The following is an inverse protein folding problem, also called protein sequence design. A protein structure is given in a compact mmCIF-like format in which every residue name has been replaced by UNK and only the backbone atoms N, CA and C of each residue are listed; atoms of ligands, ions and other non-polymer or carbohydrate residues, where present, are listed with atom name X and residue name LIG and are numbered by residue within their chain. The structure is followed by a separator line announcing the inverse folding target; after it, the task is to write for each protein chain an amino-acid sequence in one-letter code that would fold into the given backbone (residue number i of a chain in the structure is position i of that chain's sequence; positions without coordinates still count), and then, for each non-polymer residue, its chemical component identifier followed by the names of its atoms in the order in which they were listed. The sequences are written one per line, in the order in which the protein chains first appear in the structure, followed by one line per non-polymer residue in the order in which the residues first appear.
data_IF_230863119709
#
_entry.id   IF_230863119709
#
_cell.length_a   1.000
_cell.length_b   1.000
_cell.length_c   1.000
_cell.angle_alpha   90.00
_cell.angle_beta   90.00
_cell.angle_gamma   90.00
#
_symmetry.space_group_name_H-M   'P 1'
#
loop_
_entity.id
_entity.type
_entity.pdbx_description
1 polymer ?
#
# COMPACT_ATOMS: atom_id res chain seq x y z
N UNK A 1 6.31 5.48 3.51
CA UNK A 1 6.84 5.34 1.81
C UNK A 1 6.80 6.71 0.80
N UNK A 2 8.61 7.39 1.24
CA UNK A 2 8.62 8.32 1.06
C UNK A 2 9.61 7.94 -0.45
N UNK A 3 9.16 8.12 -1.77
CA UNK A 3 10.20 8.14 -2.52
C UNK A 3 10.63 9.11 -3.24
N UNK A 4 11.74 10.08 -2.26
CA UNK A 4 12.24 11.18 -2.71
C UNK A 4 13.11 11.12 -4.07
N UNK A 5 12.38 11.73 -5.52
CA UNK A 5 13.00 12.05 -6.33
C UNK A 5 14.38 13.15 -6.13
N UNK A 6 15.77 12.23 -6.43
CA UNK A 6 16.97 12.76 -6.61
C UNK A 6 17.26 13.25 -8.28
N UNK A 7 16.96 14.19 -8.65
CA UNK A 7 17.69 14.44 -10.43
C UNK A 7 18.93 14.58 -10.08
N UNK A 8 19.23 13.55 -10.45
CA UNK A 8 20.63 13.97 -10.97
C UNK A 8 20.97 14.50 -12.15
N UNK A 9 21.53 15.38 -12.65
CA UNK A 9 21.70 15.86 -14.42
C UNK A 9 23.06 15.52 -15.07
N UNK A 10 22.84 15.43 -15.93
CA UNK A 10 23.89 14.32 -16.88
C UNK A 10 24.36 15.91 -17.47
N UNK A 11 25.93 16.05 -17.00
CA UNK A 11 26.90 16.39 -17.75
C UNK A 11 26.88 16.80 -18.97
N UNK A 12 26.57 17.59 -20.10
CA UNK A 12 27.30 17.68 -21.27
C UNK A 12 28.04 18.65 -21.05
N UNK A 13 29.29 18.10 -21.95
CA UNK A 13 30.87 19.10 -21.96
C UNK A 13 30.15 19.93 -23.20
N UNK A 14 30.20 21.20 -23.12
CA UNK A 14 30.87 22.38 -23.80
C UNK A 14 32.03 23.48 -23.69
N UNK A 15 32.76 23.69 -23.89
CA UNK A 15 33.97 24.72 -23.55
C UNK A 15 33.71 26.12 -24.17
N UNK A 16 33.39 27.59 -23.62
CA UNK A 16 34.41 28.18 -24.18
C UNK A 16 34.27 29.29 -23.06
N UNK A 17 35.84 29.57 -22.75
CA UNK A 17 36.54 30.53 -22.31
C UNK A 17 35.90 32.13 -21.86
N UNK A 18 35.71 32.76 -20.67
CA UNK A 18 36.44 34.35 -20.41
C UNK A 18 36.65 34.02 -18.98
N UNK A 19 37.03 35.08 -18.57
CA UNK A 19 37.53 35.87 -17.64
C UNK A 19 36.78 36.73 -16.67
N UNK A 20 36.40 36.24 -15.21
CA UNK A 20 36.80 37.70 -14.36
C UNK A 20 36.14 37.54 -13.07
N UNK A 21 37.06 36.77 -12.01
CA UNK A 21 37.16 37.95 -10.81
C UNK A 21 35.84 37.35 -9.48
N UNK A 22 36.17 37.06 -8.53
CA UNK A 22 36.11 36.63 -7.23
C UNK A 22 34.52 37.21 -6.80
N UNK A 23 33.75 35.93 -6.43
CA UNK A 23 33.50 35.97 -4.79
C UNK A 23 33.54 34.35 -4.39
N UNK A 24 33.94 34.19 -3.30
CA UNK A 24 34.32 33.17 -2.76
C UNK A 24 32.56 32.70 -1.89
N UNK A 25 31.61 31.98 -1.83
CA UNK A 25 30.57 31.28 -1.91
C UNK A 25 31.02 30.07 -1.08
N UNK A 26 31.43 29.40 -0.21
CA UNK A 26 31.71 27.88 0.45
C UNK A 26 30.26 27.66 0.56
N UNK A 27 29.64 27.00 -0.71
CA UNK A 27 28.39 25.67 -0.27
C UNK A 27 29.48 24.82 0.27
N UNK A 28 29.29 24.55 1.35
CA UNK A 28 29.43 23.57 2.36
C UNK A 28 28.17 22.19 1.74
N UNK A 29 28.48 21.42 1.17
CA UNK A 29 28.10 20.13 0.95
C UNK A 29 27.59 19.63 2.49
N UNK A 30 26.50 19.77 2.91
CA UNK A 30 25.89 19.10 4.09
C UNK A 30 26.00 17.80 4.35
N UNK A 31 27.09 17.17 4.10
CA UNK A 31 26.81 15.23 3.98
C UNK A 31 25.80 15.24 5.29
N UNK A 32 24.97 14.91 5.09
CA UNK A 32 23.88 13.78 5.84
C UNK A 32 24.84 13.25 6.44
N UNK A 33 24.91 13.05 7.77
CA UNK A 33 25.88 12.10 8.82
C UNK A 33 24.76 11.63 8.99
N UNK A 34 24.65 10.36 8.50
CA UNK A 34 23.78 9.12 8.68
C UNK A 34 24.07 8.77 10.34
N UNK A 35 22.90 8.45 10.79
CA UNK A 35 22.96 7.67 12.13
C UNK A 35 23.41 6.68 12.43
N UNK A 36 23.53 6.60 13.39
CA UNK A 36 24.48 4.92 13.66
C UNK A 36 23.42 3.59 13.50
N UNK A 37 22.31 3.89 13.59
CA UNK A 37 21.03 2.61 13.20
C UNK A 37 20.98 2.69 11.58
N UNK A 38 21.33 4.04 10.70
CA UNK A 38 21.02 3.48 9.41
C UNK A 38 22.31 3.08 8.80
N UNK A 39 23.37 3.67 9.42
CA UNK A 39 24.84 2.30 9.37
C UNK A 39 24.28 1.20 9.16
N UNK A 40 23.93 0.87 10.23
CA UNK A 40 23.74 -0.68 10.55
C UNK A 40 22.64 -1.21 9.87
N UNK A 41 21.56 -1.04 9.33
CA UNK A 41 20.77 -1.01 7.91
C UNK A 41 21.06 -0.96 6.78
N UNK A 42 21.82 -0.43 6.76
CA UNK A 42 22.76 -0.21 5.41
C UNK A 42 23.86 -1.84 4.81
N UNK A 43 24.30 -1.79 6.29
CA UNK A 43 25.19 -3.10 6.36
C UNK A 43 24.43 -4.38 6.17
N UNK A 44 23.32 -4.35 7.09
CA UNK A 44 22.41 -5.47 6.69
C UNK A 44 22.04 -5.68 5.20
N UNK A 45 21.84 -4.69 4.62
CA UNK A 45 21.22 -4.62 3.26
C UNK A 45 22.56 -4.43 2.48
N UNK A 46 23.77 -5.01 2.21
CA UNK A 46 24.77 -4.72 1.80
C UNK A 46 24.91 -5.97 1.03
N UNK A 47 24.75 -7.19 1.58
CA UNK A 47 24.67 -8.41 0.59
C UNK A 47 23.91 -8.11 -0.72
N UNK A 48 22.80 -7.09 -0.56
CA UNK A 48 21.62 -7.31 -1.95
C UNK A 48 21.82 -6.38 -3.18
N UNK A 49 23.09 -6.83 -3.83
CA UNK A 49 23.36 -6.04 -5.18
C UNK A 49 23.45 -6.63 -5.75
N UNK A 50 23.52 -5.99 -6.94
CA UNK A 50 23.58 -6.32 -8.73
C UNK A 50 24.56 -7.50 -8.71
N UNK A 51 24.22 -8.58 -9.39
CA UNK A 51 25.12 -9.50 -9.94
C UNK A 51 24.85 -10.71 -8.57
N UNK A 52 24.49 -10.34 -7.44
CA UNK A 52 24.77 -11.51 -6.22
C UNK A 52 23.46 -12.62 -6.42
N UNK A 53 23.74 -13.59 -5.78
CA UNK A 53 22.61 -14.79 -6.12
C UNK A 53 22.32 -15.15 -4.25
N UNK A 54 21.04 -15.28 -5.15
CA UNK A 54 19.85 -15.58 -3.60
C UNK A 54 19.45 -17.20 -4.29
N UNK A 55 18.58 -17.67 -2.68
CA UNK A 55 18.64 -19.11 -3.14
C UNK A 55 17.65 -19.18 -4.11
N UNK A 56 17.16 -20.88 -4.35
CA UNK A 56 16.02 -20.64 -5.66
C UNK A 56 16.65 -20.35 -7.10
N UNK A 57 18.23 -19.87 -7.44
CA UNK A 57 18.59 -20.12 -8.36
C UNK A 57 18.15 -17.85 -9.06
N UNK A 58 17.54 -17.41 -8.03
CA UNK A 58 17.74 -15.72 -8.50
C UNK A 58 18.86 -14.63 -8.40
N UNK A 59 18.77 -14.14 -9.38
CA UNK A 59 20.08 -13.12 -9.42
C UNK A 59 19.68 -11.84 -9.55
N UNK A 60 20.29 -11.19 -8.51
CA UNK A 60 19.90 -9.73 -8.55
C UNK A 60 20.27 -8.69 -9.68
N UNK A 61 19.65 -7.95 -10.30
CA UNK A 61 19.79 -7.80 -11.54
C UNK A 61 20.27 -6.07 -11.64
N UNK A 62 19.17 -5.39 -11.20
CA UNK A 62 19.27 -3.72 -10.81
C UNK A 62 18.53 -3.50 -9.42
N UNK A 63 18.93 -2.06 -9.05
CA UNK A 63 17.78 -1.52 -7.81
C UNK A 63 16.92 -0.89 -8.59
N UNK A 64 15.66 -0.76 -8.11
CA UNK A 64 14.42 -0.55 -9.08
C UNK A 64 13.63 0.70 -8.23
N UNK A 65 14.42 0.98 -6.62
CA UNK A 65 13.60 1.55 -5.79
C UNK A 65 14.27 1.52 -4.33
N UNK A 66 14.23 2.77 -3.53
CA UNK A 66 14.62 2.69 -1.94
C UNK A 66 14.12 3.21 -1.54
N UNK A 67 13.41 3.07 0.04
CA UNK A 67 12.29 3.54 0.70
C UNK A 67 12.42 3.49 2.05
N UNK A 68 11.35 3.97 3.10
CA UNK A 68 11.64 3.79 4.29
C UNK A 68 11.44 2.39 4.66
N UNK A 69 10.60 1.41 4.01
CA UNK A 69 10.70 0.23 3.89
C UNK A 69 11.56 -0.82 3.83
N UNK A 70 12.80 -0.14 3.04
CA UNK A 70 14.35 -1.22 2.36
C UNK A 70 14.38 -0.78 1.00
N UNK A 71 14.78 -1.52 0.10
CA UNK A 71 14.86 -1.92 -1.13
C UNK A 71 14.70 -2.95 -1.96
N UNK A 72 14.11 -2.05 -2.84
CA UNK A 72 13.39 -2.68 -4.13
C UNK A 72 14.34 -3.60 -5.17
N UNK A 73 14.67 -4.72 -5.81
CA UNK A 73 15.36 -4.74 -6.63
C UNK A 73 14.65 -6.08 -8.10
N UNK A 74 15.01 -5.38 -9.23
CA UNK A 74 14.75 -6.92 -10.33
C UNK A 74 15.40 -7.54 -10.29
N UNK A 75 14.86 -9.09 -10.22
CA UNK A 75 16.25 -9.57 -10.05
C UNK A 75 15.28 -10.79 -11.35
N UNK A 76 16.40 -11.97 -11.51
CA UNK A 76 16.02 -12.82 -12.22
C UNK A 76 16.36 -14.54 -12.41
N UNK A 77 15.03 -14.92 -12.49
CA UNK A 77 15.62 -16.90 -12.29
C UNK A 77 16.23 -17.30 -13.54
N UNK A 78 17.54 -18.00 -13.13
CA UNK A 78 18.10 -18.05 -13.74
C UNK A 78 18.00 -19.64 -14.60
N UNK A 79 17.32 -20.24 -14.32
CA UNK A 79 16.71 -21.66 -14.90
C UNK A 79 15.52 -21.11 -15.80
N UNK A 80 14.40 -20.24 -15.89
CA UNK A 80 13.63 -20.30 -16.51
C UNK A 80 13.79 -18.72 -17.09
N UNK A 81 14.40 -17.87 -16.76
CA UNK A 81 14.87 -16.21 -17.35
C UNK A 81 13.75 -15.54 -17.05
N UNK A 82 12.67 -15.86 -15.71
CA UNK A 82 11.50 -15.12 -15.60
C UNK A 82 12.15 -13.98 -14.68
N UNK A 83 11.47 -13.29 -15.08
CA UNK A 83 11.91 -11.42 -14.36
C UNK A 83 11.24 -11.39 -13.10
N UNK A 84 11.18 -11.14 -12.20
CA UNK A 84 10.93 -10.63 -10.74
C UNK A 84 10.87 -9.44 -9.67
N UNK A 85 10.40 -8.97 -8.69
CA UNK A 85 10.61 -7.83 -8.17
C UNK A 85 11.07 -8.76 -7.10
N UNK A 86 12.16 -8.25 -5.79
CA UNK A 86 13.07 -8.60 -4.98
C UNK A 86 12.48 -7.24 -3.86
N UNK A 87 11.34 -7.60 -2.94
CA UNK A 87 11.62 -6.42 -1.85
C UNK A 87 12.73 -7.08 -0.26
N UNK A 88 13.25 -6.14 -0.05
CA UNK A 88 14.09 -6.77 1.32
C UNK A 88 14.42 -5.61 2.16
N UNK A 89 14.21 -6.05 2.78
CA UNK A 89 13.56 -4.92 4.41
C UNK A 89 15.53 -5.54 5.57
N UNK A 90 15.76 -4.57 6.49
CA UNK A 90 16.35 -5.07 7.40
C UNK A 90 15.67 -5.72 8.86
N UNK A 91 16.06 -6.52 9.26
CA UNK A 91 15.87 -6.98 10.45
C UNK A 91 15.44 -5.75 12.00
N UNK A 92 16.13 -4.65 11.43
CA UNK A 92 16.22 -3.72 12.72
C UNK A 92 14.99 -2.19 12.40
N UNK A 93 14.52 -2.60 11.11
CA UNK A 93 13.53 -1.72 11.01
C UNK A 93 12.34 -1.75 12.17
N UNK A 94 12.16 -0.41 12.41
CA UNK A 94 11.62 0.37 13.51
C UNK A 94 9.94 -0.17 12.79
N UNK A 95 8.92 -0.60 13.77
CA UNK A 95 7.61 -0.52 13.42
C UNK A 95 6.90 -2.23 13.26
N UNK A 96 8.37 -3.34 13.10
CA UNK A 96 7.62 -4.34 12.96
C UNK A 96 8.68 -4.65 11.44
N UNK A 97 8.12 -6.00 10.83
CA UNK A 97 8.60 -6.57 9.67
C UNK A 97 7.24 -5.79 8.73
N UNK A 98 7.53 -5.09 8.04
CA UNK A 98 6.10 -4.91 6.42
C UNK A 98 6.07 -6.05 5.78
N UNK A 99 6.91 -6.68 5.30
CA UNK A 99 7.24 -7.99 4.40
C UNK A 99 6.23 -9.31 4.95
N UNK A 100 6.14 -9.01 6.42
CA UNK A 100 5.33 -10.22 7.16
C UNK A 100 4.08 -10.06 6.90
N UNK A 101 3.77 -8.67 7.12
CA UNK A 101 2.29 -8.23 6.54
C UNK A 101 1.92 -8.35 5.39
N UNK A 102 2.95 -7.80 4.03
CA UNK A 102 2.42 -7.88 3.05
C UNK A 102 2.27 -9.89 2.50
N UNK A 103 3.30 -10.24 3.07
CA UNK A 103 3.34 -11.92 2.74
C UNK A 103 1.92 -12.76 3.10
N UNK A 104 1.60 -12.50 4.55
CA UNK A 104 0.27 -12.51 4.97
C UNK A 104 -0.98 -12.33 4.52
N UNK A 105 -1.00 -10.73 3.70
CA UNK A 105 -2.42 -10.38 3.05
C UNK A 105 -2.20 -11.27 1.22
N UNK A 106 -0.78 -11.37 0.78
CA UNK A 106 -0.97 -11.69 -0.72
C UNK A 106 -1.29 -13.35 -0.82
N UNK A 107 -0.67 -14.26 0.79
CA UNK A 107 -1.16 -15.49 0.48
C UNK A 107 -2.03 -15.83 1.04
N UNK A 108 -2.98 -15.12 1.42
CA UNK A 108 -5.02 -14.54 1.81
C UNK A 108 -5.42 -14.50 0.59
N UNK A 109 -5.08 -13.16 -0.30
CA UNK A 109 -5.87 -12.64 -1.48
C UNK A 109 -5.73 -13.74 -2.05
N UNK A 110 -4.82 -14.64 -2.54
CA UNK A 110 -4.59 -15.97 -3.21
C UNK A 110 -4.89 -17.16 -2.98
N UNK A 111 -5.53 -17.17 -1.67
CA UNK A 111 -5.87 -18.15 -1.40
C UNK A 111 -7.33 -19.68 -2.18
N UNK A 112 -7.57 -18.63 -2.78
CA UNK A 112 -8.92 -19.56 -3.82
C UNK A 112 -8.74 -18.97 -4.92
N UNK A 113 -7.17 -18.74 -5.11
CA UNK A 113 -6.97 -18.81 -6.70
C UNK A 113 -6.27 -17.18 -6.91
N UNK A 114 -5.58 -17.15 -7.97
CA UNK A 114 -4.87 -16.05 -8.67
C UNK A 114 -6.11 -14.58 -8.82
N UNK A 115 -5.74 -13.92 -8.55
CA UNK A 115 -6.36 -12.79 -8.87
C UNK A 115 -5.34 -11.59 -9.51
N UNK A 116 -6.20 -10.90 -10.30
CA UNK A 116 -5.07 -10.11 -11.39
C UNK A 116 -5.00 -9.07 -11.22
N UNK A 117 -5.82 -8.02 -10.24
CA UNK A 117 -4.88 -7.15 -9.73
C UNK A 117 -4.27 -6.84 -8.43
N UNK A 118 -3.56 -8.21 -8.39
CA UNK A 118 -2.88 -8.22 -6.99
C UNK A 118 -1.28 -9.11 -7.24
N UNK A 119 -0.14 -8.62 -7.21
CA UNK A 119 0.89 -8.97 -7.42
C UNK A 119 1.11 -11.07 -7.04
N UNK A 120 1.57 -11.68 -7.48
CA UNK A 120 2.11 -13.00 -6.92
C UNK A 120 3.24 -13.00 -5.87
N UNK A 121 2.87 -13.94 -4.60
CA UNK A 121 4.09 -13.98 -4.08
C UNK A 121 4.50 -15.24 -4.58
N UNK A 122 6.24 -15.13 -5.06
CA UNK A 122 7.12 -15.99 -5.90
C UNK A 122 7.90 -16.95 -4.81
N UNK A 123 8.09 -16.08 -3.72
CA UNK A 123 9.26 -16.44 -2.46
C UNK A 123 9.62 -15.42 -2.09
N UNK A 124 9.59 -16.15 -0.38
CA UNK A 124 10.03 -15.42 0.95
C UNK A 124 10.74 -16.60 1.73
N UNK A 125 12.12 -15.29 2.20
CA UNK A 125 12.96 -15.81 3.47
C UNK A 125 13.50 -14.74 4.29
N UNK A 126 13.50 -15.28 5.41
CA UNK A 126 14.24 -14.99 6.58
C UNK A 126 15.39 -15.00 6.83
N UNK A 127 16.41 -14.08 6.39
CA UNK A 127 17.96 -14.21 7.29
C UNK A 127 18.29 -13.81 8.53
N UNK A 128 19.39 -14.06 9.35
CA UNK A 128 19.59 -13.39 9.80
C UNK A 128 19.46 -11.67 10.47
N UNK A 129 19.63 -10.96 8.89
CA UNK A 129 20.20 -9.45 9.20
C UNK A 129 18.79 -8.99 8.12
N UNK A 130 17.97 -9.69 7.78
CA UNK A 130 17.05 -9.19 6.90
C UNK A 130 15.66 -10.03 6.00
N UNK A 131 14.95 -9.80 6.24
CA UNK A 131 13.92 -10.59 5.40
C UNK A 131 13.70 -9.85 3.97
N UNK A 132 13.40 -10.51 3.02
CA UNK A 132 12.76 -10.52 1.80
C UNK A 132 11.83 -11.34 1.40
N UNK A 133 11.17 -11.06 0.09
CA UNK A 133 10.05 -11.61 -0.73
C UNK A 133 10.55 -11.36 -1.59
N UNK A 134 10.12 -12.13 -3.00
CA UNK A 134 9.87 -11.99 -4.36
C UNK A 134 8.65 -12.12 -5.05
N UNK A 135 8.20 -10.94 -5.88
CA UNK A 135 6.71 -11.30 -6.04
C UNK A 135 6.77 -10.46 -7.50
N UNK A 136 5.87 -11.00 -8.67
CA UNK A 136 5.39 -11.00 -9.82
C UNK A 136 6.45 -9.36 -10.30
N UNK A 137 7.17 -9.50 -11.22
CA UNK A 137 7.46 -7.80 -11.81
C UNK A 137 6.56 -6.98 -12.46
N UNK A 138 6.65 -6.08 -12.15
CA UNK A 138 5.26 -5.44 -12.73
C UNK A 138 5.76 -3.78 -13.17
N UNK A 139 5.43 -2.77 -14.37
CA UNK A 139 5.18 -1.95 -15.09
C UNK A 139 5.45 -0.46 -13.59
N UNK A 140 5.70 0.66 -14.98
CA UNK A 140 5.28 1.68 -13.91
C UNK A 140 4.31 2.27 -13.06
N UNK A 141 4.77 2.63 -12.19
CA UNK A 141 3.29 2.89 -11.62
C UNK A 141 2.87 4.53 -11.63
N UNK A 142 1.64 4.60 -11.20
CA UNK A 142 0.46 5.62 -11.28
C UNK A 142 1.37 6.82 -11.43
N UNK A 143 2.19 6.98 -10.44
CA UNK A 143 3.05 8.25 -9.83
C UNK A 143 3.83 9.12 -11.31
N UNK A 144 4.58 7.22 -11.00
CA UNK A 144 5.82 7.64 -12.10
C UNK A 144 5.51 8.01 -13.75
N UNK A 145 4.17 7.61 -14.25
CA UNK A 145 3.51 7.93 -15.44
C UNK A 145 2.93 8.89 -15.13
N UNK A 146 2.34 9.50 -14.40
CA UNK A 146 2.04 11.12 -14.12
C UNK A 146 2.98 12.33 -14.44
N UNK A 147 4.10 11.69 -13.60
CA UNK A 147 5.42 12.63 -13.32
C UNK A 147 6.02 12.95 -14.48
N UNK A 148 5.91 11.82 -15.80
CA UNK A 148 6.66 11.76 -17.01
C UNK A 148 6.16 12.02 -18.33
N UNK A 149 4.88 11.54 -18.00
CA UNK A 149 3.81 11.96 -19.30
C UNK A 149 2.84 13.24 -18.94
N UNK A 150 2.18 13.27 -17.58
CA UNK A 150 1.22 13.99 -17.50
C UNK A 150 0.92 14.93 -16.27
N UNK A 151 2.10 16.03 -16.21
CA UNK A 151 2.40 16.48 -15.35
C UNK A 151 1.32 17.61 -14.92
N UNK A 152 0.27 17.55 -15.80
CA UNK A 152 -0.77 18.80 -15.31
C UNK A 152 -2.10 17.59 -14.89
N UNK A 153 -1.66 16.36 -15.01
CA UNK A 153 -2.92 15.57 -15.19
C UNK A 153 -3.44 14.82 -16.50
N UNK A 154 -3.71 13.61 -15.58
CA UNK A 154 -4.21 12.11 -16.99
C UNK A 154 -4.93 12.98 -18.10
N UNK A 155 -5.09 12.94 -19.22
CA UNK A 155 -6.48 13.11 -20.33
C UNK A 155 -7.46 12.01 -19.34
N UNK A 156 -8.90 12.02 -19.68
CA UNK A 156 -9.85 11.69 -19.03
C UNK A 156 -10.14 10.33 -19.22
N UNK A 157 -10.05 10.27 -20.73
CA UNK A 157 -10.13 8.82 -20.57
C UNK A 157 -8.96 7.59 -20.49
N UNK A 158 -7.83 8.00 -20.08
CA UNK A 158 -6.78 7.14 -19.57
C UNK A 158 -7.19 7.05 -18.16
N UNK A 159 -7.60 8.16 -17.67
CA UNK A 159 -7.90 8.70 -16.23
C UNK A 159 -9.30 7.86 -15.44
N UNK A 160 -10.37 7.54 -16.55
CA UNK A 160 -11.42 6.80 -16.24
C UNK A 160 -11.14 5.04 -16.31
N UNK A 161 -10.17 4.64 -17.28
CA UNK A 161 -10.08 3.54 -17.36
C UNK A 161 -9.26 3.10 -16.13
N UNK A 162 -8.17 3.63 -15.81
CA UNK A 162 -7.72 3.86 -14.54
C UNK A 162 -8.25 3.58 -13.16
N UNK A 163 -8.94 4.52 -12.87
CA UNK A 163 -10.31 4.36 -11.65
C UNK A 163 -11.09 3.35 -11.64
N UNK A 164 -11.69 2.74 -12.69
CA UNK A 164 -12.37 1.58 -12.52
C UNK A 164 -11.55 0.41 -12.16
N UNK A 165 -10.18 -0.21 -12.43
CA UNK A 165 -9.38 -1.04 -12.35
C UNK A 165 -8.52 -0.59 -11.12
N UNK A 166 -8.53 0.66 -10.42
CA UNK A 166 -8.24 0.57 -8.76
C UNK A 166 -9.31 0.12 -8.35
N UNK A 167 -10.50 0.59 -8.29
CA UNK A 167 -12.01 0.44 -7.56
C UNK A 167 -12.03 -0.96 -7.37
N UNK A 168 -11.77 -1.70 -8.81
CA UNK A 168 -11.90 -3.68 -8.95
C UNK A 168 -10.64 -3.91 -8.11
N UNK A 169 -8.96 -3.35 -7.87
CA UNK A 169 -8.27 -3.71 -7.20
C UNK A 169 -8.54 -3.56 -5.54
N UNK A 170 -9.22 -2.89 -5.37
CA UNK A 170 -9.41 -2.30 -3.69
C UNK A 170 -10.41 -3.34 -3.47
N UNK A 171 -11.39 -3.87 -4.59
CA UNK A 171 -12.72 -4.66 -3.78
C UNK A 171 -12.21 -5.97 -3.58
N UNK A 172 -11.59 -6.54 -4.58
CA UNK A 172 -10.34 -7.57 -3.82
C UNK A 172 -9.85 -7.85 -3.42
N UNK A 173 -8.97 -6.76 -2.65
CA UNK A 173 -8.48 -6.86 -1.14
C UNK A 173 -9.82 -6.48 -0.64
N UNK A 174 -10.97 -6.11 -0.19
CA UNK A 174 -11.40 -5.93 0.52
C UNK A 174 -12.33 -7.40 0.64
N UNK A 175 -13.10 -8.01 -0.41
CA UNK A 175 -13.21 -10.01 -0.47
C UNK A 175 -12.58 -10.23 0.23
N UNK A 176 -11.20 -10.14 0.20
CA UNK A 176 -10.20 -11.06 1.12
C UNK A 176 -10.15 -10.50 2.29
N UNK A 177 -10.97 -9.84 2.82
CA UNK A 177 -11.03 -8.80 4.21
C UNK A 177 -10.22 -8.74 4.86
N UNK A 178 -9.08 -7.95 3.90
CA UNK A 178 -8.40 -6.70 4.21
C UNK A 178 -8.85 -5.53 3.88
N UNK A 179 -7.69 -4.32 4.57
CA UNK A 179 -8.01 -3.23 4.26
C UNK A 179 -6.56 -2.44 3.67
N UNK A 180 -6.25 -1.96 2.85
CA UNK A 180 -4.77 -1.55 2.28
C UNK A 180 -4.38 -0.54 2.98
N UNK A 181 -4.83 0.39 3.36
CA UNK A 181 -4.68 1.49 4.46
C UNK A 181 -3.21 2.28 3.89
N UNK A 182 -3.17 2.47 2.69
CA UNK A 182 -2.43 3.30 2.35
C UNK A 182 -2.19 3.72 0.78
N UNK A 183 -3.24 3.54 0.40
CA UNK A 183 -3.73 3.90 -0.90
C UNK A 183 -3.47 5.11 -1.89
N UNK A 184 -2.90 5.47 -2.75
CA UNK A 184 -1.96 6.64 -3.47
C UNK A 184 -1.36 5.87 -4.72
N UNK A 185 -0.92 6.48 -5.61
CA UNK A 185 -0.63 6.58 -7.14
C UNK A 185 0.76 5.41 -7.09
N UNK A 186 1.83 5.95 -6.22
CA UNK A 186 2.87 4.99 -6.20
C UNK A 186 2.75 3.50 -5.81
N UNK A 187 1.64 3.56 -5.38
CA UNK A 187 0.86 1.97 -4.77
C UNK A 187 0.19 1.07 -5.82
N UNK A 188 -0.04 1.99 -7.09
CA UNK A 188 -0.73 1.09 -8.39
C UNK A 188 0.24 1.22 -9.36
N UNK A 189 0.41 -0.15 -9.95
CA UNK A 189 1.49 -0.27 -11.29
C UNK A 189 0.90 -1.06 -12.41
N UNK A 190 0.79 -0.44 -13.23
CA UNK A 190 0.72 -1.12 -14.90
C UNK A 190 1.36 -3.03 -14.57
N UNK A 191 0.51 -3.97 -15.36
CA UNK A 191 1.39 -5.19 -15.26
C UNK A 191 2.57 -5.20 -16.31
N UNK A 192 3.63 -5.90 -16.09
CA UNK A 192 5.03 -5.72 -16.86
C UNK A 192 4.74 -5.89 -18.70
N UNK A 193 5.26 -4.47 -18.57
CA UNK A 193 5.25 -4.47 -20.42
C UNK A 193 5.48 -5.70 -21.14
N UNK A 194 6.32 -5.88 -20.94
CA UNK A 194 6.92 -7.20 -21.35
C UNK A 194 6.03 -8.51 -21.86
N UNK A 195 4.61 -8.32 -20.68
CA UNK A 195 3.70 -9.68 -21.07
C UNK A 195 2.37 -8.96 -21.84
N UNK A 196 2.32 -9.01 -22.57
CA UNK A 196 1.01 -8.65 -23.55
C UNK A 196 -0.75 -8.78 -22.57
N UNK A 197 -0.72 -9.76 -21.75
CA UNK A 197 -1.91 -10.23 -21.03
C UNK A 197 -2.33 -9.58 -20.12
N UNK A 198 -1.15 -9.08 -19.36
CA UNK A 198 -1.11 -7.82 -18.22
C UNK A 198 -0.52 -7.10 -18.27
N UNK A 199 -0.07 -6.28 -19.24
CA UNK A 199 0.88 -4.56 -19.98
C UNK A 199 -0.71 -4.03 -19.21
N UNK A 200 -2.05 -3.74 -19.39
CA UNK A 200 -2.68 -2.87 -19.86
C UNK A 200 -3.53 -3.21 -18.13
N UNK A 201 -3.40 -3.92 -17.14
CA UNK A 201 -3.62 -4.72 -16.03
C UNK A 201 -3.23 -3.42 -14.75
N UNK A 202 -4.02 -2.76 -14.54
CA UNK A 202 -3.49 -1.94 -12.76
C UNK A 202 -3.42 -3.04 -11.89
N UNK A 203 -2.63 -3.14 -11.23
CA UNK A 203 -1.83 -3.95 -10.22
C UNK A 203 -1.90 -3.00 -8.40
N UNK A 204 -2.61 -3.52 -7.53
CA UNK A 204 -2.59 -2.92 -6.24
C UNK A 204 -0.59 -3.45 -5.89
N UNK A 205 -0.55 -2.30 -5.05
CA UNK A 205 0.94 -2.77 -4.53
C UNK A 205 1.08 -2.49 -3.24
N UNK A 206 2.32 -3.15 -2.18
CA UNK A 206 2.35 -2.71 -0.85
C UNK A 206 1.55 -3.21 0.09
N UNK A 207 1.30 -3.70 0.52
CA UNK A 207 0.54 -4.35 1.96
C UNK A 207 1.25 -4.46 3.01
N UNK A 208 2.31 -3.18 3.23
CA UNK A 208 3.18 -3.59 4.42
C UNK A 208 2.33 -2.57 5.52
N UNK A 209 1.25 -1.90 5.00
CA UNK A 209 0.45 -1.28 6.06
C UNK A 209 -0.80 -2.23 6.38
N UNK A 210 -1.24 -2.87 5.65
CA UNK A 210 -2.34 -3.44 5.59
C UNK A 210 -2.66 -4.32 7.04
N UNK A 211 -4.62 -4.72 6.91
CA UNK A 211 -4.79 -4.90 8.10
C UNK A 211 -6.02 -5.99 7.91
N UNK A 212 -6.27 -6.82 8.19
CA UNK A 212 -7.30 -7.84 8.53
C UNK A 212 -8.28 -7.09 9.25
N UNK A 213 -9.46 -6.59 8.36
CA UNK A 213 -11.19 -6.07 9.32
C UNK A 213 -11.57 -7.08 9.62
N UNK A 214 -11.65 -8.14 9.37
CA UNK A 214 -12.34 -9.63 9.88
C UNK A 214 -11.38 -10.74 10.07
N UNK A 215 -12.12 -11.23 11.27
CA UNK A 215 -11.25 -12.31 12.07
C UNK A 215 -12.91 -13.73 11.98
N UNK A 216 -12.19 -14.76 11.69
CA UNK A 216 -12.62 -15.78 11.37
C UNK A 216 -13.92 -16.24 13.40
N UNK A 217 -14.93 -16.48 12.97
CA UNK A 217 -16.35 -15.91 14.00
C UNK A 217 -15.67 -17.85 14.90
N UNK A 218 -15.80 -17.83 16.24
CA UNK A 218 -14.80 -19.13 16.96
C UNK A 218 -16.70 -19.78 16.92
N UNK A 219 -17.62 -19.20 17.01
CA UNK A 219 -18.87 -20.03 17.28
C UNK A 219 -19.60 -20.56 15.59
N UNK A 220 -18.90 -20.31 14.44
CA UNK A 220 -19.22 -20.56 13.18
C UNK A 220 -18.25 -20.63 12.52
N UNK A 221 -17.87 -22.07 12.03
CA UNK A 221 -17.23 -22.10 10.90
C UNK A 221 -17.14 -21.86 9.66
N UNK A 222 -16.39 -21.00 9.05
CA UNK A 222 -16.65 -20.33 7.64
C UNK A 222 -17.27 -19.35 8.10
N UNK A 223 -17.88 -18.92 8.90
CA UNK A 223 -18.15 -17.67 9.12
C UNK A 223 -17.25 -15.80 9.51
N UNK A 224 -17.01 -14.79 9.06
CA UNK A 224 -16.65 -13.94 9.74
C UNK A 224 -17.33 -13.14 11.03
N UNK A 225 -16.47 -12.39 11.85
CA UNK A 225 -16.85 -11.75 12.47
C UNK A 225 -16.00 -10.54 12.06
N UNK A 226 -16.40 -8.99 12.38
CA UNK A 226 -15.67 -8.16 12.29
C UNK A 226 -14.91 -7.66 13.47
N UNK A 227 -13.70 -7.00 13.03
CA UNK A 227 -12.66 -6.91 14.48
C UNK A 227 -13.13 -5.40 14.51
N UNK A 228 -13.11 -5.66 16.24
CA UNK A 228 -13.83 -4.47 16.99
C UNK A 228 -13.17 -3.13 16.90
N UNK A 229 -13.76 -1.60 16.66
CA UNK A 229 -12.65 -1.16 16.03
C UNK A 229 -12.19 -0.51 17.64
N UNK A 230 -11.06 -0.15 17.58
CA UNK A 230 -9.83 0.77 18.38
C UNK A 230 -10.76 1.89 18.98
N UNK A 231 -10.23 2.65 20.21
CA UNK A 231 -11.05 3.72 20.28
C UNK A 231 -9.89 4.73 19.70
N UNK A 232 -8.64 4.16 19.50
CA UNK A 232 -7.88 5.91 19.00
C UNK A 232 -6.72 4.46 18.06
N UNK A 233 -5.50 5.04 17.05
CA UNK A 233 -5.64 4.66 16.07
C UNK A 233 -3.70 5.97 15.55
N UNK A 234 -3.14 5.22 15.95
CA UNK A 234 -1.67 6.56 15.37
C UNK A 234 -1.87 6.45 13.88
N UNK A 235 -1.81 7.90 13.54
CA UNK A 235 -1.27 7.99 11.88
C UNK A 235 -0.80 6.96 11.23
N UNK A 236 -0.93 6.34 10.01
CA UNK A 236 -0.24 5.35 9.38
C UNK A 236 -0.65 5.58 7.67
N UNK A 237 0.26 5.97 7.11
CA UNK A 237 0.04 5.94 5.59
C UNK A 237 1.04 7.41 5.07
N UNK A 238 -0.02 7.94 4.37
CA UNK A 238 0.25 8.89 3.34
C UNK A 238 -0.54 10.19 3.12
N UNK A 239 -0.73 10.83 4.17
CA UNK A 239 -1.41 12.30 4.89
C UNK A 239 -2.07 12.67 3.46
N UNK A 240 -1.27 13.05 2.01
CA UNK A 240 -1.91 14.22 1.27
C UNK A 240 -3.35 12.67 0.87
N UNK A 241 -3.61 11.44 1.01
CA UNK A 241 -4.69 10.92 0.40
C UNK A 241 -5.63 10.48 1.62
N UNK A 242 -4.73 10.17 2.66
CA UNK A 242 -5.41 9.85 4.16
C UNK A 242 -6.93 10.29 4.02
N UNK A 243 -7.74 9.14 4.56
CA UNK A 243 -9.16 9.44 4.51
C UNK A 243 -9.47 10.67 5.69
N UNK A 244 -10.32 11.20 6.20
CA UNK A 244 -11.11 12.04 7.29
C UNK A 244 -10.26 11.30 8.71
N UNK A 245 -11.52 9.90 8.62
CA UNK A 245 -10.96 9.48 9.91
C UNK A 245 -9.90 8.94 10.07
N UNK A 246 -8.94 9.01 9.37
CA UNK A 246 -7.04 8.72 9.61
C UNK A 246 -6.64 9.80 10.38
N UNK A 247 -7.50 11.20 9.66
CA UNK A 247 -6.54 12.53 10.79
C UNK A 247 -7.61 12.43 12.29
N UNK A 248 -8.69 11.80 11.99
CA UNK A 248 -9.00 12.07 13.73
C UNK A 248 -8.07 10.86 14.27
N UNK A 249 -7.36 10.24 14.00
CA UNK A 249 -7.41 8.83 14.66
C UNK A 249 -7.97 7.30 14.95
N UNK A 250 -9.25 7.66 14.40
CA UNK A 250 -10.23 7.13 14.36
C UNK A 250 -9.55 5.69 13.46
N UNK A 251 -10.50 4.58 13.97
CA UNK A 251 -10.01 2.97 13.34
C UNK A 251 -10.71 2.81 11.83
N UNK A 252 -10.35 2.48 11.44
CA UNK A 252 -10.30 2.69 9.56
C UNK A 252 -11.18 1.24 9.07
N UNK A 253 -12.20 1.84 8.32
CA UNK A 253 -12.91 0.38 7.49
C UNK A 253 -12.82 0.78 5.90
N UNK A 254 -13.67 -0.15 4.90
CA UNK A 254 -13.33 -0.39 3.73
C UNK A 254 -13.68 0.92 3.20
N UNK A 255 -14.20 1.93 3.51
CA UNK A 255 -14.86 3.89 3.36
C UNK A 255 -13.72 4.24 3.15
N UNK A 256 -12.76 3.96 3.89
CA UNK A 256 -11.26 4.66 4.23
C UNK A 256 -10.44 4.52 3.42
N UNK A 257 -10.32 3.30 2.78
CA UNK A 257 -9.69 3.16 1.68
C UNK A 257 -10.08 3.74 0.47
N UNK A 258 -11.35 3.85 0.51
CA UNK A 258 -12.17 4.73 -0.72
C UNK A 258 -12.03 5.99 -0.69
N UNK A 259 -12.22 6.55 0.32
CA UNK A 259 -11.83 7.89 0.86
C UNK A 259 -10.61 8.23 -0.37
N UNK A 260 -8.99 7.31 0.66
CA UNK A 260 -8.19 7.55 -0.62
C UNK A 260 -8.22 7.06 -1.75
N UNK A 261 -8.71 6.50 -2.20
CA UNK A 261 -9.25 6.60 -3.90
C UNK A 261 -9.42 7.75 -4.77
N UNK A 262 -10.45 8.18 -3.70
CA UNK A 262 -11.13 9.51 -4.48
C UNK A 262 -10.19 10.46 -4.31
N UNK A 263 -9.17 10.78 -3.29
CA UNK A 263 -8.27 12.02 -3.24
C UNK A 263 -7.36 11.74 -4.63
N UNK A 264 -6.75 10.16 -4.60
CA UNK A 264 -5.88 9.39 -5.38
C UNK A 264 -6.39 9.87 -6.71
N UNK A 265 -7.60 9.44 -7.02
CA UNK A 265 -8.19 9.96 -8.14
C UNK A 265 -8.24 11.71 -8.81
N UNK A 266 -8.51 12.48 -7.54
CA UNK A 266 -8.16 13.83 -7.78
C UNK A 266 -6.76 14.46 -8.05
N UNK A 267 -5.94 13.53 -7.32
CA UNK A 267 -4.53 14.07 -7.50
C UNK A 267 -3.84 13.87 -9.28
N UNK A 268 -4.51 12.26 -9.31
CA UNK A 268 -3.97 11.93 -10.95
C UNK A 268 -4.84 12.96 -11.96
N UNK A 269 -5.68 13.62 -11.48
CA UNK A 269 -6.28 14.12 -12.64
C UNK A 269 -6.40 15.71 -12.56
N UNK A 270 -6.71 16.27 -11.83
CA UNK A 270 -6.29 17.78 -11.21
C UNK A 270 -5.16 17.99 -10.02
N UNK A 271 -5.34 19.03 -9.18
CA UNK A 271 -4.57 19.45 -7.81
C UNK A 271 -5.38 18.97 -6.77
N UNK A 272 -5.23 18.28 -5.23
CA UNK A 272 -6.00 18.56 -4.45
C UNK A 272 -6.12 20.18 -3.85
N UNK A 273 -7.06 20.21 -3.08
CA UNK A 273 -7.36 21.20 -2.55
C UNK A 273 -6.46 21.77 -1.37
N UNK A 274 -5.59 20.72 -1.05
CA UNK A 274 -4.60 20.92 -0.49
C UNK A 274 -3.34 21.20 -0.55
N UNK A 275 -3.13 21.00 -1.60
CA UNK A 275 -1.79 20.57 -2.42
C UNK A 275 -0.60 21.47 -1.62
N UNK A 276 -1.32 22.85 -1.40
CA UNK A 276 -0.42 23.68 -0.91
C UNK A 276 0.03 24.07 0.68
N UNK A 277 -0.64 22.97 1.40
CA UNK A 277 -1.30 23.10 2.88
C UNK A 277 -0.08 21.81 3.68
N UNK A 278 0.85 22.57 4.41
CA UNK A 278 2.13 21.88 4.93
C UNK A 278 1.31 21.36 6.19
N UNK A 279 0.12 21.94 6.75
CA UNK A 279 -0.31 21.73 8.36
C UNK A 279 -1.29 20.18 8.13
N UNK A 280 -0.95 19.20 8.83
CA UNK A 280 -1.59 18.23 8.53
C UNK A 280 -3.45 18.29 9.54
N UNK A 281 -3.48 19.27 10.09
CA UNK A 281 -4.39 19.32 11.21
C UNK A 281 -5.57 20.16 10.49
N UNK A 282 -5.14 21.50 9.46
CA UNK A 282 -5.61 21.99 8.60
C UNK A 282 -6.38 21.02 7.68
N UNK A 283 -5.46 20.16 6.79
CA UNK A 283 -5.93 19.22 5.78
C UNK A 283 -6.65 18.81 6.18
N UNK A 284 -6.44 18.01 7.58
CA UNK A 284 -8.06 17.05 7.82
C UNK A 284 -8.89 18.04 8.55
N UNK A 285 -9.24 19.32 8.75
CA UNK A 285 -9.90 19.83 8.77
C UNK A 285 -11.18 20.15 7.59
N UNK A 286 -9.82 20.51 6.27
CA UNK A 286 -10.71 20.84 4.67
C UNK A 286 -10.97 19.45 4.39
N UNK A 287 -10.78 17.80 4.78
CA UNK A 287 -11.28 16.56 4.38
C UNK A 287 -12.49 16.91 4.84
N UNK A 288 -13.04 17.32 5.72
CA UNK A 288 -14.06 16.89 7.03
C UNK A 288 -15.01 18.09 6.61
N UNK A 289 -14.50 19.22 6.33
CA UNK A 289 -15.84 20.50 6.39
C UNK A 289 -15.95 20.72 5.28
N UNK A 290 -15.26 20.29 4.13
CA UNK A 290 -15.46 20.76 2.25
C UNK A 290 -16.82 20.18 2.11
N UNK A 291 -17.33 21.06 1.20
CA UNK A 291 -19.17 20.23 1.01
C UNK A 291 -18.52 19.36 -0.23
N UNK A 292 -19.47 18.47 -0.57
CA UNK A 292 -19.02 17.42 -1.34
C UNK A 292 -18.87 18.37 -2.92
N UNK A 293 -19.56 19.14 -3.35
CA UNK A 293 -19.60 19.83 -4.54
C UNK A 293 -18.30 21.21 -4.90
N UNK A 294 -17.74 21.26 -3.62
CA UNK A 294 -16.52 22.18 -3.32
C UNK A 294 -15.69 21.79 -3.47
N UNK A 295 -15.46 20.15 -2.83
CA UNK A 295 -14.47 19.03 -2.98
C UNK A 295 -14.01 18.57 -4.41
N UNK A 296 -15.73 18.63 -4.70
CA UNK A 296 -15.06 17.56 -6.80
C UNK A 296 -14.88 18.51 -7.47
N UNK A 297 -14.99 19.94 -7.30
CA UNK A 297 -15.23 20.94 -8.38
C UNK A 297 -14.50 21.17 -9.26
N UNK A 298 -12.99 20.59 -9.11
CA UNK A 298 -12.25 19.95 -10.62
C UNK A 298 -12.14 18.40 -10.86
N UNK A 299 -13.22 17.92 -10.69
CA UNK A 299 -13.64 16.01 -11.00
C UNK A 299 -15.24 16.61 -11.89
N UNK A 300 -15.36 15.66 -12.79
CA UNK A 300 -16.76 15.48 -13.19
C UNK A 300 -18.01 15.14 -12.86
N UNK A 301 -18.69 16.00 -12.49
CA UNK A 301 -20.06 16.51 -11.62
C UNK A 301 -21.10 14.99 -10.97
N UNK A 302 -20.79 14.16 -12.28
CA UNK A 302 -21.59 12.88 -11.86
C UNK A 302 -20.36 11.96 -10.94
N UNK A 303 -19.08 12.44 -10.28
CA UNK A 303 -19.01 11.46 -9.02
C UNK A 303 -19.23 11.73 -7.82
N UNK A 304 -19.73 13.10 -7.71
CA UNK A 304 -20.70 14.06 -6.30
C UNK A 304 -20.88 12.90 -5.74
N UNK A 305 -22.47 11.85 -6.28
CA UNK A 305 -21.97 10.39 -5.27
C UNK A 305 -21.70 9.87 -4.30
N UNK A 306 -20.30 9.73 -5.43
CA UNK A 306 -19.69 8.97 -4.08
C UNK A 306 -19.18 9.32 -2.68
N UNK A 307 -18.92 10.65 -2.89
CA UNK A 307 -18.67 11.33 -1.83
C UNK A 307 -19.59 11.56 -0.84
N UNK A 308 -20.51 11.49 -1.11
CA UNK A 308 -22.08 11.89 -0.66
C UNK A 308 -21.93 10.30 0.19
N UNK A 309 -21.83 9.07 -0.44
CA UNK A 309 -22.34 7.60 0.10
C UNK A 309 -21.16 7.69 1.39
N UNK A 310 -19.74 8.13 0.72
CA UNK A 310 -18.78 7.96 2.13
C UNK A 310 -18.88 8.36 3.47
N UNK A 311 -20.13 9.56 3.25
CA UNK A 311 -20.48 10.40 4.63
C UNK A 311 -21.13 9.81 5.00
N UNK A 312 -21.87 8.75 4.77
CA UNK A 312 -22.84 7.97 5.50
C UNK A 312 -22.27 6.68 6.12
N UNK A 313 -21.44 6.26 5.86
CA UNK A 313 -20.93 5.10 6.36
C UNK A 313 -19.98 5.39 7.16
N UNK A 314 -20.28 4.04 8.16
CA UNK A 314 -19.45 4.48 9.56
C UNK A 314 -18.11 2.79 9.31
N UNK A 315 -17.17 2.51 10.41
CA UNK A 315 -16.26 1.70 10.17
C UNK A 315 -16.27 0.35 9.36
N UNK A 316 -17.51 -0.20 10.17
CA UNK A 316 -17.91 -1.36 9.69
C UNK A 316 -18.83 -1.65 7.99
N UNK A 317 -19.36 -0.89 7.80
CA UNK A 317 -20.38 -0.42 6.22
C UNK A 317 -19.25 -0.95 5.52
N UNK A 318 -19.89 -1.49 4.61
CA UNK A 318 -19.52 -1.65 3.08
C UNK A 318 -20.09 -0.69 2.34
N UNK A 319 -18.79 -0.36 1.04
CA UNK A 319 -19.19 0.86 0.19
C UNK A 319 -19.90 -0.14 -0.65
N UNK A 320 -21.03 0.83 -1.42
CA UNK A 320 -21.56 0.25 -2.36
C UNK A 320 -20.81 0.43 -3.37
N UNK A 321 -20.06 -0.35 -3.88
CA UNK A 321 -18.71 -0.66 -5.18
C UNK A 321 -19.73 -0.11 -6.73
N UNK A 322 -20.97 -0.98 -6.66
CA UNK A 322 -21.78 -0.70 -7.78
C UNK A 322 -22.05 0.82 -8.13
N UNK A 323 -22.66 1.56 -6.70
CA UNK A 323 -22.54 2.94 -7.35
C UNK A 323 -21.68 3.94 -7.71
N UNK A 324 -20.28 3.52 -7.05
CA UNK A 324 -19.12 4.05 -7.24
C UNK A 324 -18.80 4.14 -8.87
N UNK A 325 -19.06 2.23 -9.64
CA UNK A 325 -18.49 2.15 -10.67
C UNK A 325 -19.76 2.75 -11.53
N UNK A 326 -20.92 3.10 -11.56
CA UNK A 326 -22.07 3.52 -11.99
C UNK A 326 -21.66 5.10 -12.01
N UNK A 327 -21.22 5.54 -11.49
CA UNK A 327 -20.83 6.91 -11.29
C UNK A 327 -19.67 7.04 -12.25
N UNK A 328 -18.49 6.31 -11.91
CA UNK A 328 -17.41 5.96 -13.23
C UNK A 328 -17.95 5.93 -14.68
N UNK A 329 -18.80 4.72 -14.79
CA UNK A 329 -19.69 4.52 -15.96
C UNK A 329 -20.12 5.25 -16.62
N UNK A 330 -20.96 6.18 -16.29
CA UNK A 330 -21.30 7.72 -16.50
C UNK A 330 -20.18 8.89 -17.40
N UNK A 331 -18.94 8.36 -16.67
CA UNK A 331 -17.76 9.86 -16.93
C UNK A 331 -17.35 8.72 -18.49
N UNK A 332 -17.41 7.33 -18.01
CA UNK A 332 -16.34 6.82 -19.28
C UNK A 332 -17.68 7.00 -20.78
N UNK A 333 -19.00 6.69 -20.88
CA UNK A 333 -19.73 6.59 -21.92
C UNK A 333 -19.96 8.34 -21.86
N UNK A 334 -19.91 9.66 -21.30
CA UNK A 334 -20.06 10.74 -21.79
C UNK A 334 -18.31 11.19 -22.84
N UNK A 335 -17.79 10.55 -21.86
CA UNK A 335 -16.25 11.15 -22.60
C UNK A 335 -16.03 10.03 -23.86
N UNK A 336 -16.78 9.39 -24.23
CA UNK A 336 -16.56 8.03 -24.95
C UNK A 336 -15.25 7.40 -24.70
N UNK A 337 -14.57 6.73 -24.19
CA UNK A 337 -13.41 6.29 -23.73
C UNK A 337 -13.82 4.57 -24.18
N UNK A 338 -12.78 3.78 -24.43
CA UNK A 338 -13.00 2.50 -24.81
C UNK A 338 -11.80 1.90 -24.39
N UNK A 339 -11.82 0.42 -23.91
CA UNK A 339 -11.31 -0.20 -23.43
C UNK A 339 -10.08 -0.64 -24.42
N UNK A 340 -10.39 -0.43 -25.71
CA UNK A 340 -9.33 -0.82 -27.08
C UNK A 340 -8.49 0.24 -27.60
N UNK A 341 -9.21 1.49 -26.79
CA UNK A 341 -8.05 2.26 -27.11
C UNK A 341 -6.48 2.39 -26.32
N UNK A 342 -5.96 2.71 -26.71
CA UNK A 342 -4.35 2.63 -26.09
C UNK A 342 -4.38 3.38 -25.18
N UNK A 343 -3.01 3.40 -24.05
CA UNK A 343 -2.99 4.47 -23.47
C UNK A 343 -2.10 5.43 -24.39
N UNK A 344 -1.96 6.23 -23.79
CA UNK A 344 -1.08 7.57 -24.89
C UNK A 344 0.14 7.78 -24.20
N UNK A 345 0.86 6.91 -23.06
CA UNK A 345 2.08 6.57 -23.19
C UNK A 345 2.61 5.37 -24.06
N UNK A 346 1.80 4.49 -24.31
CA UNK A 346 2.29 3.06 -24.99
C UNK A 346 2.48 3.70 -26.31
N UNK A 347 3.72 2.27 -26.92
CA UNK A 347 4.80 2.89 -28.31
C UNK A 347 3.16 2.30 -28.95
N UNK A 348 3.17 2.78 -30.27
CA UNK A 348 2.84 2.06 -31.17
C UNK A 348 2.73 0.65 -30.86
N UNK A 349 3.91 -0.04 -31.12
CA UNK A 349 3.78 -1.21 -31.30
C UNK A 349 3.27 -2.07 -30.30
N UNK A 350 3.55 -1.33 -29.10
CA UNK A 350 3.00 -1.91 -27.38
C UNK A 350 1.80 -1.83 -27.68
N UNK A 351 1.18 -0.67 -28.36
CA UNK A 351 -0.89 -0.23 -28.39
C UNK A 351 -1.22 -1.73 -29.44
N UNK A 352 -0.17 -1.96 -30.69
CA UNK A 352 -0.72 -2.90 -31.47
C UNK A 352 -1.02 -4.34 -30.86
N UNK A 353 0.10 -4.99 -30.56
CA UNK A 353 0.19 -6.19 -29.82
C UNK A 353 -0.88 -6.06 -28.56
N UNK A 354 -0.49 -5.45 -27.32
CA UNK A 354 -1.72 -5.38 -26.35
C UNK A 354 -3.13 -5.80 -27.06
N UNK A 355 -3.08 -4.91 -27.76
CA UNK A 355 -4.90 -4.98 -28.41
C UNK A 355 -4.80 -6.62 -29.21
N UNK A 356 -3.94 -6.77 -30.03
CA UNK A 356 -4.81 -8.22 -30.05
C UNK A 356 -4.60 -9.21 -28.96
N UNK A 357 -4.24 -9.04 -27.90
CA UNK A 357 -4.46 -10.02 -26.07
C UNK A 357 -5.68 -9.32 -25.91
N UNK A 358 -6.21 -8.27 -26.37
CA UNK A 358 -7.62 -7.74 -25.57
C UNK A 358 -8.11 -8.21 -26.62
N UNK A 359 -8.32 -8.38 -27.50
CA UNK A 359 -9.73 -9.02 -28.26
C UNK A 359 -9.81 -10.53 -27.91
N UNK A 360 -9.46 -11.25 -27.54
CA UNK A 360 -9.29 -12.92 -27.00
C UNK A 360 -9.84 -13.07 -25.79
N UNK A 361 -9.92 -12.16 -24.58
CA UNK A 361 -10.06 -12.21 -23.90
C UNK A 361 -11.46 -11.30 -23.47
N UNK A 362 -12.40 -12.16 -22.53
CA UNK A 362 -13.51 -11.12 -22.51
C UNK A 362 -12.92 -10.11 -21.45
N UNK A 363 -13.02 -9.09 -21.60
CA UNK A 363 -12.38 -8.24 -20.72
C UNK A 363 -13.57 -7.88 -19.34
N UNK A 364 -12.81 -8.04 -17.95
CA UNK A 364 -13.35 -8.27 -17.14
C UNK A 364 -13.91 -6.85 -16.68
N UNK A 365 -13.96 -5.88 -17.21
CA UNK A 365 -14.63 -4.53 -17.47
C UNK A 365 -15.44 -4.46 -17.97
N UNK A 366 -15.93 -4.84 -19.07
CA UNK A 366 -17.38 -4.68 -19.98
C UNK A 366 -18.85 -5.14 -19.07
N UNK A 367 -18.61 -6.05 -18.17
CA UNK A 367 -20.03 -6.29 -17.45
C UNK A 367 -19.11 -6.53 -15.58
N UNK A 368 -18.62 -5.66 -15.00
CA UNK A 368 -18.09 -5.67 -13.95
C UNK A 368 -19.11 -6.09 -12.54
N UNK A 369 -20.40 -5.33 -13.28
CA UNK A 369 -21.57 -5.95 -11.97
C UNK A 369 -21.97 -6.47 -11.23
N UNK A 370 -21.71 -8.40 -12.03
CA UNK A 370 -22.30 -9.62 -11.20
C UNK A 370 -20.81 -9.31 -10.16
N UNK A 371 -19.70 -8.56 -10.03
CA UNK A 371 -18.48 -8.48 -9.27
C UNK A 371 -18.51 -7.82 -8.26
N UNK A 372 -19.38 -6.80 -8.44
CA UNK A 372 -19.37 -5.38 -8.03
C UNK A 372 -20.51 -5.52 -6.88
N UNK A 373 -21.06 -6.24 -6.94
CA UNK A 373 -22.35 -6.78 -6.34
C UNK A 373 -22.07 -8.07 -5.51
N UNK A 374 -21.25 -8.73 -5.74
CA UNK A 374 -20.88 -9.73 -4.50
C UNK A 374 -20.24 -9.72 -3.45
N UNK A 375 -20.37 -10.00 -2.10
CA UNK A 375 -20.26 -9.44 -1.05
C UNK A 375 -19.60 -10.95 -0.03
N UNK A 376 -18.50 -11.68 -0.69
CA UNK A 376 -18.08 -12.66 -0.23
C UNK A 376 -17.98 -13.38 1.56
N UNK A 377 -17.61 -11.58 2.35
CA UNK A 377 -17.40 -11.43 3.56
C UNK A 377 -18.44 -11.38 4.17
N UNK A 378 -20.09 -10.88 3.81
CA UNK A 378 -21.25 -10.86 4.45
C UNK A 378 -21.34 -10.23 5.28
N UNK A 379 -20.50 -9.47 5.41
CA UNK A 379 -20.31 -8.25 6.89
C UNK A 379 -20.65 -7.06 6.47
N UNK A 380 -21.81 -6.41 6.67
CA UNK A 380 -22.22 -5.34 6.92
C UNK A 380 -23.50 -4.88 8.07
N UNK A 381 -22.45 -4.61 8.96
CA UNK A 381 -22.90 -4.42 10.56
C UNK A 381 -23.38 -2.68 10.55
N UNK A 382 -24.68 -1.88 10.60
CA UNK A 382 -24.80 -1.11 11.12
C UNK A 382 -24.14 -0.76 12.80
N UNK A 383 -23.66 0.27 13.52
CA UNK A 383 -23.02 0.21 14.51
C UNK A 383 -23.87 0.08 15.64
N UNK A 384 -25.12 -0.50 15.68
CA UNK A 384 -26.33 -0.81 16.86
C UNK A 384 -26.10 -2.18 17.16
N UNK A 385 -25.23 -2.89 16.40
CA UNK A 385 -24.96 -4.75 16.52
C UNK A 385 -24.27 -4.76 17.06
N UNK A 386 -22.87 -4.12 17.33
CA UNK A 386 -21.87 -4.21 18.21
C UNK A 386 -21.54 -3.02 19.37
N UNK A 387 -22.49 -2.58 19.32
CA UNK A 387 -22.40 -1.59 20.99
C UNK A 387 -22.86 -2.73 21.54
N UNK A 388 -22.19 -3.50 22.24
CA UNK A 388 -22.39 -4.69 23.49
C UNK A 388 -22.42 -3.54 24.54
N UNK A 389 -23.32 -3.77 25.43
CA UNK A 389 -23.36 -3.43 26.47
C UNK A 389 -22.49 -3.77 27.77
N UNK A 390 -21.26 -4.64 27.44
CA UNK A 390 -20.44 -4.81 27.86
C UNK A 390 -18.75 -3.85 28.01
N UNK A 391 -19.17 -2.61 26.72
CA UNK A 391 -17.84 -1.87 26.68
C UNK A 391 -18.03 -0.50 26.65
N UNK A 392 -19.01 -0.26 27.73
CA UNK A 392 -19.33 1.38 28.02
C UNK A 392 -17.96 1.75 29.05
N UNK A 393 -16.91 2.00 28.28
CA UNK A 393 -16.46 2.97 29.04
C UNK A 393 -16.46 4.31 28.32
N UNK A 394 -16.29 5.25 29.42
CA UNK A 394 -17.23 6.28 29.48
C UNK A 394 -16.29 7.25 28.10
N UNK A 395 -16.85 7.81 27.50
CA UNK A 395 -16.00 8.98 26.70
C UNK A 395 -15.60 9.73 27.52
N UNK A 396 -14.51 10.18 28.00
CA UNK A 396 -13.58 10.99 28.71
C UNK A 396 -13.31 11.93 27.51
N UNK A 397 -14.21 13.03 27.46
CA UNK A 397 -14.12 14.16 26.71
C UNK A 397 -12.71 15.38 27.21
N UNK A 398 -12.00 14.88 26.44
CA UNK A 398 -10.16 15.80 26.56
C UNK A 398 -11.00 17.02 26.93
N UNK A 399 -11.02 17.68 27.66
CA UNK A 399 -10.47 19.22 27.99
C UNK A 399 -9.58 19.23 27.79
N UNK A 400 -8.61 19.92 26.53
CA UNK A 400 -7.56 20.30 26.63
C UNK A 400 -7.18 21.93 27.65
N UNK A 401 -6.66 21.78 28.91
CA UNK A 401 -6.79 22.76 29.54
C UNK A 401 -5.75 23.43 28.96
N UNK A 402 -5.53 24.30 28.45
CA UNK A 402 -3.97 25.38 27.84
C UNK A 402 -4.28 26.11 29.66
N UNK A 403 -2.92 25.81 29.96
CA UNK A 403 -2.64 26.50 30.66
C UNK A 403 -1.18 27.29 29.96
N UNK A 404 -1.74 28.49 30.16
CA UNK A 404 -0.24 29.13 29.79
C UNK A 404 1.21 29.59 30.83
N UNK A 405 1.85 29.45 30.74
CA UNK A 405 2.99 29.45 31.63
C UNK A 405 3.94 30.89 31.52
N UNK A 406 3.59 31.57 31.95
CA UNK A 406 4.43 32.96 32.03
C UNK A 406 5.68 32.90 32.75
N UNK A 407 6.73 33.29 32.33
CA UNK A 407 8.31 32.91 32.85
C UNK A 407 8.50 33.88 33.81
N UNK A 408 8.74 33.94 35.39
CA UNK A 408 9.87 34.65 36.47
C UNK A 408 9.83 33.63 37.77
N UNK A 409 11.20 33.91 37.85
CA UNK A 409 11.37 33.83 39.09
C UNK A 409 11.80 32.78 39.75
N UNK A 410 13.28 31.99 40.07
CA UNK A 410 13.93 30.84 41.08
C UNK A 410 13.73 31.96 42.30
N UNK A 411 13.67 31.11 44.12
CA UNK A 411 15.04 30.75 43.97
C UNK A 411 14.53 29.38 45.05
N UNK A 412 15.77 28.56 44.78
CA UNK A 412 16.59 27.96 46.13
C UNK A 412 15.71 26.57 47.63
N UNK A 413 15.77 25.79 47.59
CA UNK A 413 15.46 24.56 48.57
C UNK A 413 15.88 23.39 48.25
N UNK A 414 17.12 23.08 49.24
CA UNK A 414 17.37 21.28 49.59
C UNK A 414 16.33 20.42 50.22
N UNK A 415 16.30 19.50 49.69
CA UNK A 415 16.00 17.92 50.79
C UNK A 415 15.75 16.71 50.15
N UNK A 416 16.60 16.19 50.28
CA UNK A 416 16.24 14.17 50.38
C UNK A 416 15.53 13.50 49.60
N UNK A 417 15.64 12.03 49.54
CA UNK A 417 15.24 10.91 49.17
C UNK A 417 15.00 10.22 50.26
N UNK A 418 14.00 9.30 49.88
CA UNK A 418 14.39 8.32 50.63
C UNK A 418 14.26 7.18 49.77
N UNK A 419 14.93 5.91 50.26
CA UNK A 419 15.76 4.52 49.85
C UNK A 419 14.66 3.51 49.47
N UNK A 420 15.24 2.76 48.31
CA UNK A 420 14.39 1.64 48.01
C UNK A 420 13.70 0.34 49.23
N UNK A 421 12.94 -0.03 48.79
CA UNK A 421 12.37 -1.55 49.20
C UNK A 421 12.44 -2.52 48.40
N UNK A 422 12.88 -3.76 48.27
CA UNK A 422 13.04 -4.91 47.83
C UNK A 422 11.54 -5.44 47.90
N UNK A 423 11.14 -6.27 46.69
CA UNK A 423 10.09 -7.44 46.44
C UNK A 423 10.52 -8.47 45.92
N UNK A 424 10.72 -9.75 45.75
CA UNK A 424 11.25 -10.74 45.73
C UNK A 424 10.82 -11.28 44.39
N UNK A 425 11.96 -11.74 43.24
CA UNK A 425 11.56 -12.83 42.12
C UNK A 425 11.06 -14.46 42.91
N UNK A 426 10.44 -14.55 41.77
CA UNK A 426 9.54 -15.66 41.95
C UNK A 426 9.64 -16.33 40.57
N UNK A 427 10.97 -17.11 40.10
CA UNK A 427 10.90 -18.03 38.88
C UNK A 427 10.52 -19.20 39.18
N UNK A 428 9.64 -19.61 37.90
CA UNK A 428 8.99 -21.01 37.90
C UNK A 428 9.82 -20.95 36.22
N UNK A 429 10.73 -21.93 36.24
CA UNK A 429 11.01 -22.61 34.90
C UNK A 429 9.73 -23.75 34.57
N UNK A 430 9.76 -23.22 33.17
CA UNK A 430 8.47 -24.72 32.53
C UNK A 430 9.39 -25.71 31.56
N UNK A 431 9.79 -27.06 31.92
CA UNK A 431 10.53 -27.53 31.17
C UNK A 431 9.58 -28.37 30.01
N UNK A 432 9.65 -28.40 29.07
CA UNK A 432 9.19 -29.71 28.03
C UNK A 432 9.50 -30.88 28.52
N UNK A 433 8.67 -31.80 28.55
CA UNK A 433 9.05 -33.32 28.60
C UNK A 433 9.53 -33.63 26.71
N UNK A 434 9.86 -34.65 27.03
CA UNK A 434 10.49 -35.27 25.75
C UNK A 434 9.03 -36.23 25.58
N UNK A 435 8.55 -36.45 24.19
CA UNK A 435 7.61 -37.89 24.16
C UNK A 435 8.14 -38.66 22.85
N UNK A 436 8.69 -39.65 23.14
CA UNK A 436 8.63 -40.77 22.23
C UNK A 436 8.25 -41.14 20.84
N UNK A 437 9.45 -41.35 20.04
CA UNK A 437 9.19 -41.46 18.85
C UNK A 437 8.27 -42.98 18.36
N UNK A 438 7.38 -42.59 16.92
CA UNK A 438 6.94 -44.09 17.05
C UNK A 438 7.18 -43.91 15.02
N UNK A 439 7.64 -45.04 14.68
CA UNK A 439 8.14 -44.93 13.25
C UNK A 439 7.17 -45.43 12.41
N UNK A 440 7.14 -44.70 11.18
CA UNK A 440 6.11 -45.11 10.34
C UNK A 440 7.06 -46.08 8.94
N UNK A 441 6.79 -46.86 8.39
CA UNK A 441 7.37 -47.69 7.65
C UNK A 441 7.25 -46.96 6.00
N UNK A 442 8.46 -47.09 5.46
CA UNK A 442 8.40 -46.53 4.13
C UNK A 442 8.36 -47.47 3.08
N UNK A 443 7.08 -46.75 2.28
CA UNK A 443 6.51 -47.37 0.86
C UNK A 443 7.65 -47.14 -0.66
N UNK A 444 8.43 -48.23 -1.24
CA UNK A 444 8.74 -47.89 -2.44
C UNK A 444 8.05 -47.20 -3.23
N UNK A 445 8.47 -47.09 -4.68
CA UNK A 445 7.71 -46.69 -5.82
C UNK A 445 8.04 -47.50 -6.63
N UNK A 446 6.73 -48.08 -7.10
CA UNK A 446 6.47 -48.81 -8.12
C UNK A 446 6.91 -48.26 -9.31
N UNK A 447 7.79 -48.82 -10.68
CA UNK A 447 7.98 -48.37 -12.02
C UNK A 447 6.42 -48.52 -12.50
N UNK A 448 6.57 -47.75 -13.80
CA UNK A 448 5.31 -47.24 -14.86
C UNK A 448 5.99 -48.09 -15.62
N UNK A 449 5.07 -49.07 -16.07
CA UNK A 449 4.79 -50.22 -17.23
C UNK A 449 5.05 -49.45 -18.53
N UNK A 450 5.61 -49.40 -19.60
CA UNK A 450 5.17 -49.10 -21.21
C UNK A 450 3.93 -49.72 -21.46
N UNK A 451 2.87 -49.23 -22.55
CA UNK A 451 2.09 -49.28 -23.51
C UNK A 451 3.30 -49.99 -24.76
N UNK A 452 2.31 -51.49 -25.03
CA UNK A 452 2.59 -51.71 -26.13
C UNK A 452 1.34 -51.40 -27.44
N UNK A 453 2.60 -51.54 -28.39
CA UNK A 453 1.28 -50.83 -29.80
C UNK A 453 0.73 -50.09 -30.06
#
# INVERSE_FOLDING_TARGET
SFILSMQIPLLSSSSSSSSSRHSSSHRFARAVQMDDKDREIEEDLQYYRPGAMLRNNWQIQELLGEGGFGKVYRVQNMIDLTNAALKVESVRMEGGSAIKLEKAALEHIHQNGTKDHVPMLLYTKRRANANYMIVTLLGENLSRIKDKHYPKGYPVKCWIKVSIQCLVAIKIVHDSGFLHRDIKPANFAFGNPADPKKARIVHILDFGLSRQYVLDDPKKKGAYRPRTARPHTDFRGTWKFASPAMHDGSELGRKDDIWSLVFMLMDLYASLPWERCDNLDAIGKMKQRMKDEELMIKLPPELIPITKHLRTLDVYNRPNYTLINDCFDKVFTKFKASWIEPYDWESREAAVRNLAYQQGSKQMYTDPGPFLLEDPIKINVGPSKYSSSDDQVPRVSAKRSTTAVNPSSQPSGSAQRPSAKNIPMGTKEFIPKEGSNEAVPKEEPKDPKEPKN
#
